data_IF_255881004665
#
_entry.id   IF_255881004665
#
_cell.length_a   1.000
_cell.length_b   1.000
_cell.length_c   1.000
_cell.angle_alpha   90.00
_cell.angle_beta   90.00
_cell.angle_gamma   90.00
#
_symmetry.space_group_name_H-M   'P 1'
#
loop_
_entity.id
_entity.type
_entity.pdbx_description
1 polymer ?
#
# COMPACT_ATOMS: atom_id res chain seq x y z
N UNK A 1 -32.90 -25.95 10.50
CA UNK A 1 -32.32 -27.30 9.31
C UNK A 1 -30.45 -26.41 9.58
N UNK A 2 -30.56 -25.12 9.52
CA UNK A 2 -29.11 -24.95 9.84
C UNK A 2 -28.10 -25.63 10.71
N UNK A 3 -28.70 -25.94 12.10
CA UNK A 3 -28.05 -27.15 13.28
C UNK A 3 -27.36 -27.76 12.48
N UNK A 4 -28.57 -28.83 12.26
CA UNK A 4 -28.24 -29.80 11.40
C UNK A 4 -27.13 -30.10 10.39
N UNK A 5 -27.51 -28.92 9.55
CA UNK A 5 -25.83 -28.54 8.16
C UNK A 5 -24.86 -28.54 9.33
N UNK A 6 -24.64 -27.59 10.29
CA UNK A 6 -23.61 -27.45 11.13
C UNK A 6 -22.79 -28.47 11.58
N UNK A 7 -23.80 -29.83 12.25
CA UNK A 7 -23.80 -30.54 12.97
C UNK A 7 -23.25 -31.53 11.66
N UNK A 8 -23.48 -31.51 10.88
CA UNK A 8 -23.44 -32.94 9.71
C UNK A 8 -21.67 -32.55 9.18
N UNK A 9 -21.39 -31.00 9.02
CA UNK A 9 -20.18 -30.24 8.50
C UNK A 9 -19.10 -31.02 9.43
N UNK A 10 -19.20 -30.66 10.91
CA UNK A 10 -18.23 -30.58 11.61
C UNK A 10 -17.94 -31.98 12.24
N UNK A 11 -19.28 -32.89 12.14
CA UNK A 11 -18.51 -34.32 12.20
C UNK A 11 -18.08 -34.70 11.04
N UNK A 12 -17.92 -34.81 10.03
CA UNK A 12 -17.34 -34.80 8.56
C UNK A 12 -15.65 -34.24 8.63
N UNK A 13 -15.82 -32.87 9.18
CA UNK A 13 -13.98 -32.10 9.27
C UNK A 13 -13.16 -32.77 10.41
N UNK A 14 -14.56 -33.50 11.37
CA UNK A 14 -13.71 -34.20 12.51
C UNK A 14 -13.23 -35.61 12.24
N UNK A 15 -14.04 -36.17 10.94
CA UNK A 15 -13.27 -37.71 10.20
C UNK A 15 -12.46 -38.04 9.39
N UNK A 16 -12.07 -36.32 8.80
CA UNK A 16 -11.42 -35.90 7.54
C UNK A 16 -10.29 -34.96 7.95
N UNK A 17 -9.77 -35.00 9.67
CA UNK A 17 -9.36 -33.74 9.79
C UNK A 17 -8.07 -32.89 9.36
N UNK A 18 -6.79 -34.13 9.18
CA UNK A 18 -6.03 -33.85 8.33
C UNK A 18 -6.04 -32.78 7.16
N UNK A 19 -7.09 -33.53 5.89
CA UNK A 19 -7.42 -33.11 4.69
C UNK A 19 -7.81 -31.81 5.02
N UNK A 20 -8.89 -31.66 5.55
CA UNK A 20 -9.98 -30.55 6.15
C UNK A 20 -8.68 -29.75 6.74
N UNK A 21 -8.32 -29.59 7.64
CA UNK A 21 -7.24 -28.84 8.13
C UNK A 21 -6.04 -28.13 6.89
N UNK A 22 -5.54 -29.23 5.97
CA UNK A 22 -4.60 -28.48 5.24
C UNK A 22 -5.57 -27.54 4.18
N UNK A 23 -6.50 -28.42 3.91
CA UNK A 23 -7.32 -27.29 2.85
C UNK A 23 -7.76 -25.30 3.44
N UNK A 24 -8.62 -25.78 4.70
CA UNK A 24 -8.57 -24.77 5.79
C UNK A 24 -7.42 -23.51 5.29
N UNK A 25 -6.10 -24.49 6.45
CA UNK A 25 -5.11 -23.39 6.38
C UNK A 25 -4.49 -22.34 4.68
N UNK A 26 -4.76 -23.68 3.88
CA UNK A 26 -3.85 -23.25 2.26
C UNK A 26 -4.41 -21.77 1.71
N UNK A 27 -6.16 -22.30 1.54
CA UNK A 27 -7.16 -21.57 1.86
C UNK A 27 -6.89 -19.91 2.63
N UNK A 28 -7.05 -20.11 3.83
CA UNK A 28 -6.80 -18.82 4.90
C UNK A 28 -5.44 -18.20 4.44
N UNK A 29 -4.58 -18.73 4.12
CA UNK A 29 -3.35 -17.95 4.34
C UNK A 29 -2.93 -17.55 2.71
N UNK A 30 -4.07 -18.18 1.81
CA UNK A 30 -4.07 -17.44 0.58
C UNK A 30 -4.50 -15.90 0.75
N UNK A 31 -5.92 -16.20 0.74
CA UNK A 31 -6.53 -15.31 0.71
C UNK A 31 -6.29 -13.99 1.75
N UNK A 32 -5.42 -14.21 3.21
CA UNK A 32 -4.69 -13.13 4.09
C UNK A 32 -3.48 -12.94 3.73
N UNK A 33 -2.79 -13.65 2.69
CA UNK A 33 -1.92 -12.56 1.97
C UNK A 33 -2.33 -11.91 1.21
N UNK A 34 -2.89 -12.20 0.40
CA UNK A 34 -3.87 -11.60 -0.63
C UNK A 34 -4.40 -10.03 -0.29
N UNK A 35 -4.88 -9.99 0.91
CA UNK A 35 -5.61 -9.29 1.59
C UNK A 35 -4.65 -8.14 2.00
N UNK A 36 -3.47 -8.96 2.64
CA UNK A 36 -1.87 -7.77 3.31
C UNK A 36 -1.31 -7.54 2.19
N UNK A 37 -1.46 -7.64 0.73
CA UNK A 37 -1.02 -6.70 -0.17
C UNK A 37 -1.66 -5.89 -0.11
N UNK A 38 -3.04 -6.09 -0.58
CA UNK A 38 -3.93 -5.11 -1.23
C UNK A 38 -4.00 -3.67 -0.11
N UNK A 39 -3.66 -4.44 0.96
CA UNK A 39 -4.37 -2.90 1.76
C UNK A 39 -2.68 -2.44 2.20
N UNK A 40 -1.92 -3.29 1.60
CA UNK A 40 -0.32 -2.30 1.50
C UNK A 40 -0.35 -1.25 0.34
N UNK A 41 -0.65 -2.26 -1.00
CA UNK A 41 -0.68 -1.02 -2.13
C UNK A 41 -1.37 0.04 -1.94
N UNK A 42 -2.41 -0.02 -1.40
CA UNK A 42 -3.85 0.70 -0.83
C UNK A 42 -3.24 2.03 -0.12
N UNK A 43 -2.29 1.53 0.97
CA UNK A 43 -1.15 2.10 1.71
C UNK A 43 -0.74 3.35 0.82
N UNK A 44 0.29 2.57 0.03
CA UNK A 44 1.15 3.11 -0.27
C UNK A 44 0.84 4.24 -1.99
N UNK A 45 -0.23 4.01 -2.51
CA UNK A 45 -1.21 4.91 -3.46
C UNK A 45 -1.67 6.02 -2.85
N UNK A 46 -2.31 5.93 -1.41
CA UNK A 46 -2.73 7.04 -0.82
C UNK A 46 -1.77 8.10 -0.51
N UNK A 47 -0.60 7.53 0.28
CA UNK A 47 0.40 8.69 0.45
C UNK A 47 0.18 9.86 -0.40
N UNK A 48 0.65 9.94 -1.38
CA UNK A 48 0.44 11.04 -2.44
C UNK A 48 -1.11 11.85 -2.19
N UNK A 49 -2.10 10.84 -2.11
CA UNK A 49 -3.37 11.61 -2.39
C UNK A 49 -4.25 12.11 -0.98
N UNK A 50 -3.11 12.99 -0.06
CA UNK A 50 -3.52 13.12 1.20
C UNK A 50 -3.93 14.72 0.81
N UNK A 51 -3.27 15.09 -0.10
CA UNK A 51 -4.10 16.87 -0.37
C UNK A 51 -4.96 16.77 -1.38
N UNK A 52 -5.92 17.36 -1.52
CA UNK A 52 -7.86 17.74 -2.04
C UNK A 52 -7.32 18.50 -3.47
N UNK A 53 -6.15 18.97 -3.21
CA UNK A 53 -5.89 19.84 -4.55
C UNK A 53 -4.58 18.77 -4.91
N UNK A 54 -3.87 17.73 -4.90
CA UNK A 54 -2.94 17.68 -5.06
C UNK A 54 -2.26 17.60 -6.79
N UNK A 55 -3.03 17.26 -7.70
CA UNK A 55 -2.93 18.09 -9.15
C UNK A 55 -2.08 18.98 -9.24
N UNK A 56 -2.39 19.99 -8.89
CA UNK A 56 -1.79 21.64 -8.78
C UNK A 56 -0.54 22.02 -7.67
N UNK A 57 -0.10 20.79 -7.09
CA UNK A 57 1.14 21.01 -6.37
C UNK A 57 2.25 20.58 -7.08
N UNK A 58 3.02 21.82 -7.10
CA UNK A 58 4.15 21.24 -8.31
C UNK A 58 5.56 21.52 -7.17
N UNK A 59 6.33 20.85 -7.99
CA UNK A 59 7.59 20.96 -6.86
C UNK A 59 8.44 21.69 -8.10
N UNK A 60 8.70 23.02 -7.35
CA UNK A 60 9.99 24.20 -7.85
C UNK A 60 11.36 23.64 -7.56
N UNK A 61 12.03 23.39 -8.61
CA UNK A 61 13.63 22.26 -9.36
C UNK A 61 14.08 23.82 -9.86
N UNK A 62 15.56 23.98 -8.57
CA UNK A 62 16.34 24.75 -9.62
C UNK A 62 17.37 24.13 -10.72
N UNK A 63 17.39 24.32 -12.10
CA UNK A 63 18.21 23.58 -12.73
C UNK A 63 19.56 24.41 -12.65
N UNK A 64 20.33 24.48 -12.14
CA UNK A 64 22.03 25.35 -12.24
C UNK A 64 22.74 24.86 -13.45
N UNK A 65 22.71 25.44 -14.83
CA UNK A 65 24.00 25.13 -15.28
C UNK A 65 25.29 25.60 -15.15
N UNK A 66 25.89 25.23 -14.92
CA UNK A 66 27.37 25.35 -14.95
C UNK A 66 28.29 25.37 -16.35
N UNK A 67 29.29 26.24 -16.84
CA UNK A 67 30.25 26.04 -17.54
C UNK A 67 30.78 23.96 -17.94
N UNK A 68 31.20 23.20 -16.56
CA UNK A 68 31.49 22.45 -16.59
C UNK A 68 30.72 21.15 -15.70
N UNK A 69 30.00 21.37 -15.24
CA UNK A 69 28.60 20.37 -14.66
C UNK A 69 27.44 20.93 -14.66
N UNK A 70 26.47 20.10 -13.98
CA UNK A 70 24.93 20.23 -14.56
C UNK A 70 24.12 19.77 -13.23
N UNK A 71 23.83 20.55 -12.47
CA UNK A 71 23.41 20.26 -11.16
C UNK A 71 21.77 20.58 -11.32
N UNK A 72 21.06 19.51 -10.71
CA UNK A 72 19.37 19.69 -10.40
C UNK A 72 19.66 20.30 -8.97
N UNK A 73 18.97 21.11 -8.49
CA UNK A 73 18.84 21.05 -6.96
C UNK A 73 17.35 20.68 -6.69
N UNK A 74 17.08 20.03 -5.64
CA UNK A 74 16.01 19.70 -5.21
C UNK A 74 16.03 19.81 -3.40
N UNK A 75 15.82 20.85 -3.36
CA UNK A 75 15.37 21.20 -1.94
C UNK A 75 14.18 22.16 -1.43
N UNK A 76 13.53 21.66 -0.59
CA UNK A 76 12.65 23.21 0.27
C UNK A 76 13.34 24.48 -0.33
N UNK A 77 12.88 25.34 -0.87
CA UNK A 77 13.23 26.62 -1.44
C UNK A 77 13.74 27.13 0.05
N UNK A 78 14.50 27.57 0.39
CA UNK A 78 15.13 28.71 1.80
C UNK A 78 14.03 29.80 1.12
N UNK A 79 13.29 30.66 2.25
CA UNK A 79 12.34 31.46 2.93
C UNK A 79 13.92 32.86 1.51
N UNK A 80 13.15 32.97 0.47
CA UNK A 80 14.23 34.09 0.14
C UNK A 80 13.61 35.34 0.38
N UNK A 81 14.30 36.48 1.25
CA UNK A 81 13.86 37.25 1.57
C UNK A 81 14.24 38.61 0.03
N UNK A 82 13.54 40.06 0.21
CA UNK A 82 13.42 40.58 -1.18
C UNK A 82 14.90 40.71 -1.75
N UNK A 83 15.10 40.21 -2.73
CA UNK A 83 16.53 40.76 -3.50
C UNK A 83 17.24 42.14 -3.23
N UNK A 84 17.97 42.18 -2.07
CA UNK A 84 18.88 43.59 -2.31
C UNK A 84 19.21 43.67 -3.85
N UNK A 85 19.01 44.71 -4.48
CA UNK A 85 19.63 45.32 -5.82
C UNK A 85 20.48 46.03 -6.12
#
# INVERSE_FOLDING_TARGET
MFKNLLKTTLRHIRKHAGYSLLNILGLTLGISSALFLVIYVSDELSYDRYHEKGDRIYRVSSKITETDDQFTWIVAQIPFGPQAA
#
